data_IF_798814008185
#
_entry.id   IF_798814008185
#
_cell.length_a   1.000
_cell.length_b   1.000
_cell.length_c   1.000
_cell.angle_alpha   90.00
_cell.angle_beta   90.00
_cell.angle_gamma   90.00
#
_symmetry.space_group_name_H-M   'P 1'
#
loop_
_entity.id
_entity.type
_entity.pdbx_description
1 polymer ?
#
# COMPACT_ATOMS: atom_id res chain seq x y z
N UNK A 1 -35.34 -30.45 -25.48
CA UNK A 1 -33.61 -30.78 -25.80
C UNK A 1 -32.91 -29.53 -25.45
N UNK A 2 -32.77 -29.47 -24.09
CA UNK A 2 -32.34 -28.02 -23.27
C UNK A 2 -30.95 -27.44 -23.62
N UNK A 3 -31.03 -26.13 -23.87
CA UNK A 3 -29.99 -25.30 -23.88
C UNK A 3 -28.43 -25.11 -22.70
N UNK A 4 -27.81 -26.07 -23.57
CA UNK A 4 -26.54 -25.69 -22.58
C UNK A 4 -26.25 -24.14 -22.49
N UNK A 5 -26.32 -23.41 -21.59
CA UNK A 5 -25.88 -22.04 -21.73
C UNK A 5 -24.54 -22.27 -21.14
N UNK A 6 -23.44 -21.54 -21.98
CA UNK A 6 -22.10 -21.30 -21.69
C UNK A 6 -21.76 -21.02 -20.22
N UNK A 7 -20.88 -21.76 -19.71
CA UNK A 7 -20.74 -21.33 -18.09
C UNK A 7 -20.59 -19.52 -18.02
N UNK A 8 -20.74 -18.80 -17.06
CA UNK A 8 -20.64 -17.74 -16.16
C UNK A 8 -18.78 -17.63 -16.59
N UNK A 9 -18.69 -17.19 -17.33
CA UNK A 9 -17.43 -16.52 -17.70
C UNK A 9 -17.60 -15.46 -16.16
N UNK A 10 -17.05 -15.30 -15.28
CA UNK A 10 -17.01 -14.25 -14.32
C UNK A 10 -15.99 -12.86 -15.38
N UNK A 11 -17.28 -12.09 -15.80
CA UNK A 11 -16.09 -10.78 -16.64
C UNK A 11 -14.98 -10.47 -15.27
N UNK A 12 -13.56 -10.51 -15.72
CA UNK A 12 -12.52 -10.47 -15.24
C UNK A 12 -12.78 -9.01 -14.76
N UNK A 13 -13.65 -9.07 -13.05
CA UNK A 13 -13.74 -7.66 -12.49
C UNK A 13 -12.21 -7.01 -12.76
N UNK A 14 -12.53 -5.79 -13.15
CA UNK A 14 -11.17 -4.87 -13.20
C UNK A 14 -9.98 -4.56 -12.04
N UNK A 15 -10.57 -5.16 -10.93
CA UNK A 15 -9.83 -4.97 -9.44
C UNK A 15 -10.18 -6.29 -9.00
N UNK A 16 -10.04 -7.59 -8.77
CA UNK A 16 -9.89 -8.80 -8.36
C UNK A 16 -8.49 -8.91 -7.23
N UNK A 17 -9.16 -8.68 -5.94
CA UNK A 17 -8.12 -8.59 -4.94
C UNK A 17 -7.27 -9.37 -4.48
N UNK A 18 -7.27 -10.67 -5.04
CA UNK A 18 -6.26 -12.17 -5.45
C UNK A 18 -5.25 -11.48 -6.13
N UNK A 19 -5.80 -10.59 -7.67
CA UNK A 19 -4.39 -10.18 -8.56
C UNK A 19 -3.93 -9.24 -8.03
N UNK A 20 -4.06 -8.14 -7.18
CA UNK A 20 -3.79 -6.70 -6.99
C UNK A 20 -2.82 -7.66 -5.82
N UNK A 21 -3.23 -8.30 -4.65
CA UNK A 21 -2.22 -8.50 -4.11
C UNK A 21 -0.99 -9.81 -4.34
N UNK A 22 -1.07 -10.41 -5.83
CA UNK A 22 -0.16 -10.51 -6.69
C UNK A 22 0.86 -9.46 -6.89
N UNK A 23 0.49 -8.69 -7.37
CA UNK A 23 1.12 -7.10 -8.23
C UNK A 23 1.94 -6.73 -6.89
N UNK A 24 0.99 -6.58 -5.89
CA UNK A 24 2.17 -6.25 -4.51
C UNK A 24 3.55 -6.97 -4.15
N UNK A 25 3.19 -8.53 -4.54
CA UNK A 25 4.37 -9.13 -3.75
C UNK A 25 5.07 -9.12 -4.66
N UNK A 26 4.60 -9.46 -6.19
CA UNK A 26 6.20 -8.97 -7.14
C UNK A 26 6.53 -7.49 -6.82
N UNK A 27 5.83 -6.06 -6.59
CA UNK A 27 6.52 -5.23 -6.05
C UNK A 27 7.42 -5.32 -4.76
N UNK A 28 7.24 -6.35 -3.99
CA UNK A 28 8.03 -6.50 -3.00
C UNK A 28 9.33 -7.41 -3.31
N UNK A 29 9.33 -7.91 -4.10
CA UNK A 29 10.35 -8.26 -5.34
C UNK A 29 11.34 -7.54 -5.49
N UNK A 30 11.15 -6.48 -5.77
CA UNK A 30 11.69 -5.07 -6.37
C UNK A 30 11.91 -5.76 -7.97
N UNK A 31 10.85 -6.52 -8.38
CA UNK A 31 11.09 -6.69 -9.94
C UNK A 31 10.67 -5.76 -11.17
N UNK A 32 10.52 -4.44 -10.06
CA UNK A 32 9.94 -3.48 -10.80
C UNK A 32 11.04 -2.80 -12.26
N UNK A 33 12.05 -3.11 -12.00
CA UNK A 33 13.33 -2.87 -13.24
C UNK A 33 13.31 -3.89 -14.26
N UNK A 34 12.14 -5.07 -14.17
CA UNK A 34 12.12 -6.64 -15.01
C UNK A 34 10.73 -5.87 -15.96
N UNK A 35 9.95 -5.55 -15.21
CA UNK A 35 8.31 -5.49 -15.41
C UNK A 35 7.84 -4.84 -15.00
N UNK A 36 7.19 -3.98 -16.18
CA UNK A 36 5.98 -2.32 -15.37
C UNK A 36 4.78 -2.93 -14.81
N UNK A 37 4.67 -3.16 -13.37
CA UNK A 37 3.54 -3.35 -12.50
C UNK A 37 2.77 -2.22 -12.76
N UNK A 38 1.45 -2.62 -12.40
CA UNK A 38 1.06 -0.96 -12.06
C UNK A 38 0.84 -0.04 -11.04
N UNK A 39 0.68 1.19 -11.60
CA UNK A 39 1.15 2.42 -10.49
C UNK A 39 -0.10 3.14 -10.65
N UNK A 40 -0.61 4.20 -9.92
CA UNK A 40 -1.41 5.30 -9.56
C UNK A 40 -0.29 6.30 -9.40
N UNK A 41 0.03 7.44 -9.95
CA UNK A 41 0.92 8.38 -9.80
C UNK A 41 0.34 9.81 -9.63
N UNK A 42 0.28 10.78 -8.49
CA UNK A 42 -0.30 12.10 -8.68
C UNK A 42 0.90 12.82 -8.94
N UNK A 43 0.26 13.89 -10.00
CA UNK A 43 1.39 14.66 -10.32
C UNK A 43 0.69 16.26 -9.91
N UNK A 44 1.16 17.55 -10.17
CA UNK A 44 0.60 18.81 -9.71
C UNK A 44 1.40 19.68 -8.94
N UNK A 45 1.29 20.82 -9.50
CA UNK A 45 2.13 21.90 -8.71
C UNK A 45 2.07 22.07 -7.13
N UNK A 46 2.86 22.81 -6.76
CA UNK A 46 2.62 22.83 -4.93
C UNK A 46 1.37 23.52 -4.89
N UNK A 47 0.72 22.88 -3.75
CA UNK A 47 -0.57 23.31 -3.14
C UNK A 47 -1.68 22.94 -4.26
N UNK A 48 -1.49 21.97 -4.84
CA UNK A 48 -2.56 22.13 -5.59
C UNK A 48 -3.76 21.01 -4.97
N UNK A 49 -3.30 20.44 -3.82
CA UNK A 49 -4.67 19.76 -3.41
C UNK A 49 -4.04 18.42 -4.01
N UNK A 50 -3.08 17.63 -4.02
CA UNK A 50 -2.45 16.58 -4.34
C UNK A 50 -2.64 15.54 -3.01
N UNK A 51 -2.60 16.15 -1.88
CA UNK A 51 -2.29 15.78 -0.76
C UNK A 51 -3.78 15.28 0.02
N UNK A 52 -4.98 16.16 -0.11
CA UNK A 52 -6.29 16.47 0.32
C UNK A 52 -6.82 15.19 -0.82
N UNK A 53 -6.69 15.42 -1.86
CA UNK A 53 -7.40 13.88 -2.99
C UNK A 53 -6.80 12.59 -2.50
N UNK A 54 -5.58 12.80 -2.13
CA UNK A 54 -5.24 11.24 -1.46
C UNK A 54 -5.83 10.77 0.15
N UNK A 55 -5.72 11.99 0.38
CA UNK A 55 -6.55 12.03 2.01
C UNK A 55 -8.07 11.31 2.24
N UNK A 56 -7.98 11.91 0.92
CA UNK A 56 -9.75 11.46 0.92
C UNK A 56 -10.28 10.58 0.30
N UNK A 57 -9.35 10.01 -0.66
CA UNK A 57 -9.18 8.23 -0.63
C UNK A 57 -8.63 7.42 -0.16
N UNK A 58 -7.91 7.89 1.19
CA UNK A 58 -6.97 6.94 1.99
C UNK A 58 -7.74 6.60 3.06
N UNK A 59 -8.37 8.01 3.64
CA UNK A 59 -9.05 8.15 4.71
C UNK A 59 -7.85 8.71 6.37
N UNK A 60 -6.63 8.45 6.04
CA UNK A 60 -5.73 9.26 6.66
C UNK A 60 -4.64 10.47 6.58
N UNK A 61 -4.75 11.38 7.49
CA UNK A 61 -4.15 12.71 7.06
C UNK A 61 -2.87 12.63 6.55
N UNK A 62 -2.49 13.14 5.39
CA UNK A 62 -1.12 13.57 5.20
C UNK A 62 -0.03 14.46 5.93
N UNK A 63 1.03 14.83 6.41
CA UNK A 63 1.58 15.19 7.05
C UNK A 63 1.49 16.79 6.42
N UNK A 64 1.05 17.92 7.17
CA UNK A 64 0.88 19.36 6.43
C UNK A 64 2.35 19.58 6.88
N UNK A 65 2.97 20.74 6.36
CA UNK A 65 3.97 21.80 6.73
C UNK A 65 4.35 22.60 5.83
N UNK A 66 4.88 23.75 6.73
CA UNK A 66 5.51 24.78 5.43
C UNK A 66 6.57 24.55 4.05
N UNK A 67 6.25 24.83 3.64
CA UNK A 67 7.19 24.14 2.18
C UNK A 67 6.83 22.05 1.60
N UNK A 68 8.08 21.66 1.48
CA UNK A 68 7.96 20.22 0.87
C UNK A 68 7.12 19.39 1.73
N UNK A 69 5.88 19.12 1.51
CA UNK A 69 5.39 18.36 2.97
C UNK A 69 5.92 16.74 2.68
N UNK A 70 6.20 16.11 1.34
CA UNK A 70 6.66 14.52 0.85
C UNK A 70 7.98 14.98 0.64
N UNK A 71 8.84 14.37 1.80
CA UNK A 71 10.75 14.44 1.61
C UNK A 71 11.29 13.25 1.56
N UNK A 72 10.05 12.09 1.59
CA UNK A 72 10.90 10.58 1.27
C UNK A 72 9.45 10.16 0.18
N UNK A 73 9.75 9.29 -0.73
CA UNK A 73 8.70 8.54 -1.32
C UNK A 73 7.98 8.16 -0.01
N UNK A 74 6.45 7.79 -0.04
CA UNK A 74 6.10 6.93 0.64
C UNK A 74 4.82 6.37 -0.55
N UNK A 75 5.10 5.10 -0.09
CA UNK A 75 4.51 3.83 -0.87
C UNK A 75 3.20 3.47 0.03
N UNK A 76 1.83 3.96 -0.69
CA UNK A 76 0.49 3.70 0.35
C UNK A 76 0.33 2.63 -0.63
N UNK A 77 -0.58 1.14 -0.06
CA UNK A 77 -1.36 0.32 -0.80
C UNK A 77 -2.38 0.25 0.21
N UNK A 78 -3.64 -0.26 -0.06
CA UNK A 78 -4.98 0.18 0.35
C UNK A 78 -5.51 -1.29 -0.22
N UNK A 79 -5.82 -2.02 0.67
CA UNK A 79 -6.81 -3.25 0.88
C UNK A 79 -8.12 -3.41 1.54
N UNK A 80 -9.03 -4.20 0.77
CA UNK A 80 -10.07 -4.51 1.78
C UNK A 80 -9.93 -5.35 3.00
N UNK A 81 -10.16 -4.92 3.89
CA UNK A 81 -10.02 -5.73 5.41
C UNK A 81 -11.25 -5.87 5.89
N UNK A 82 -11.64 -7.29 6.76
CA UNK A 82 -12.89 -7.53 7.63
C UNK A 82 -12.89 -6.89 9.29
N UNK A 83 -11.30 -6.61 9.44
CA UNK A 83 -10.77 -6.26 10.89
C UNK A 83 -9.85 -5.47 10.37
N UNK A 84 -10.00 -4.33 11.15
CA UNK A 84 -8.90 -2.93 11.35
C UNK A 84 -7.64 -3.49 12.46
N UNK A 85 -6.83 -3.00 11.97
CA UNK A 85 -5.65 -3.17 12.67
C UNK A 85 -4.77 -2.22 12.46
N UNK A 86 -3.64 -2.10 13.01
CA UNK A 86 -2.09 -1.42 13.02
C UNK A 86 -1.12 -2.25 13.53
N UNK A 87 -0.12 -2.54 12.53
CA UNK A 87 1.27 -2.94 12.62
C UNK A 87 2.28 -2.08 12.23
N UNK A 88 3.41 -2.36 12.96
CA UNK A 88 4.24 -1.25 12.96
C UNK A 88 5.33 -2.22 13.00
N UNK A 89 6.58 -2.01 11.53
CA UNK A 89 8.19 -3.01 11.48
C UNK A 89 8.83 -1.72 10.89
N UNK A 90 10.10 -2.24 11.31
CA UNK A 90 10.70 -1.63 10.63
C UNK A 90 11.68 -2.62 9.34
N UNK A 91 11.85 -2.20 7.86
CA UNK A 91 12.63 -3.28 7.28
C UNK A 91 13.80 -2.28 6.60
N UNK A 92 15.23 -3.13 7.67
CA UNK A 92 16.15 -3.11 7.26
C UNK A 92 16.54 -2.91 5.73
N UNK A 93 17.51 -1.84 5.64
CA UNK A 93 18.22 -1.65 4.31
C UNK A 93 19.25 -2.94 4.14
N UNK A 94 19.98 -3.06 2.77
CA UNK A 94 20.45 -4.08 2.53
C UNK A 94 21.91 -4.09 2.95
N UNK A 95 22.26 -3.18 3.30
CA UNK A 95 23.72 -2.56 3.57
C UNK A 95 23.72 -2.74 4.87
N UNK A 96 22.96 -3.42 5.84
CA UNK A 96 22.93 -2.75 7.36
C UNK A 96 23.59 -4.22 7.80
N UNK A 97 24.63 -4.45 9.22
CA UNK A 97 25.39 -5.16 9.80
C UNK A 97 24.25 -6.22 10.32
N UNK A 98 24.40 -6.76 10.24
CA UNK A 98 24.05 -8.18 11.15
C UNK A 98 23.17 -8.17 11.81
N UNK A 99 24.15 -7.15 13.49
CA UNK A 99 23.56 -6.67 14.73
C UNK A 99 22.39 -5.59 14.18
N UNK A 100 22.34 -4.80 13.52
CA UNK A 100 21.41 -3.74 13.21
C UNK A 100 20.44 -4.28 12.22
N UNK A 101 20.33 -5.19 11.28
CA UNK A 101 18.84 -6.04 11.30
C UNK A 101 18.68 -6.61 11.95
N UNK A 102 18.98 -7.63 12.80
CA UNK A 102 18.11 -7.94 14.02
C UNK A 102 17.67 -7.15 14.76
N UNK A 103 17.89 -6.05 15.58
CA UNK A 103 17.92 -4.80 16.12
C UNK A 103 16.44 -4.77 15.22
N UNK A 104 16.33 -3.98 14.21
CA UNK A 104 15.50 -3.35 13.62
C UNK A 104 14.33 -4.23 13.41
N UNK A 105 14.95 -5.94 12.81
CA UNK A 105 13.59 -6.61 12.62
C UNK A 105 12.80 -7.01 14.29
N UNK A 106 13.40 -7.16 15.27
CA UNK A 106 12.55 -7.14 16.40
C UNK A 106 11.92 -6.22 17.14
N UNK A 107 11.76 -4.84 16.21
CA UNK A 107 11.02 -3.95 16.36
C UNK A 107 9.36 -3.83 15.45
N UNK A 108 8.62 -4.49 16.27
CA UNK A 108 7.34 -4.82 15.97
C UNK A 108 5.90 -4.43 17.23
N UNK A 109 5.18 -3.59 16.52
CA UNK A 109 4.20 -3.25 17.63
C UNK A 109 2.69 -3.11 16.74
N UNK A 110 1.78 -4.21 16.93
CA UNK A 110 0.26 -4.68 16.53
C UNK A 110 -0.52 -4.13 17.85
N UNK A 111 -1.62 -3.28 17.39
CA UNK A 111 -2.98 -3.21 17.83
C UNK A 111 -4.59 -3.40 17.05
N UNK A 112 -5.62 -4.16 17.68
CA UNK A 112 -7.02 -4.27 16.75
C UNK A 112 -7.71 -2.96 17.53
N UNK A 113 -6.84 -1.82 18.52
CA UNK A 113 -7.85 -1.17 18.85
C UNK A 113 -7.06 0.43 18.48
N UNK A 114 -7.99 0.33 17.19
CA UNK A 114 -7.34 1.72 16.40
C UNK A 114 -8.37 3.14 17.21
N UNK A 115 -8.80 3.19 18.13
CA UNK A 115 -10.03 4.29 18.95
C UNK A 115 -9.10 4.92 19.85
N UNK A 116 -8.22 4.03 20.52
CA UNK A 116 -7.58 4.60 21.55
C UNK A 116 -7.22 5.88 21.98
N UNK A 117 -8.29 6.51 22.16
CA UNK A 117 -7.74 8.13 22.69
C UNK A 117 -6.77 8.59 23.41
N UNK A 118 -5.92 8.78 22.36
CA UNK A 118 -4.48 9.84 23.51
C UNK A 118 -5.14 10.86 23.84
#
# INVERSE_FOLDING_TARGET
>A
MTLAKDEDNPVASLGSPALLDKFDRLRDLNISHLVSLPQLVVVGDQSSGKSSVLESLIGFPFPRAPGLCTRYVTQITCRRVNQESVAISVIPGAGASIARKEKLRAFQAETTDVNAKT
#
